data_IF_717944271179
#
_entry.id   IF_717944271179
#
_cell.length_a   1.000
_cell.length_b   1.000
_cell.length_c   1.000
_cell.angle_alpha   90.00
_cell.angle_beta   90.00
_cell.angle_gamma   90.00
#
_symmetry.space_group_name_H-M   'P 1'
#
loop_
_entity.id
_entity.type
_entity.pdbx_description
1 polymer ?
#
# COMPACT_ATOMS: atom_id res chain seq x y z
N UNK A 1 2.48 -12.42 7.17
CA UNK A 1 1.48 -12.45 6.08
C UNK A 1 0.11 -10.99 6.22
N UNK A 2 0.15 -10.11 5.61
CA UNK A 2 -1.14 -8.91 5.72
C UNK A 2 -1.45 -9.10 4.11
N UNK A 3 -2.64 -8.87 4.39
CA UNK A 3 -3.59 -8.49 3.28
C UNK A 3 -4.06 -7.30 3.60
N UNK A 4 -5.08 -6.65 2.46
CA UNK A 4 -5.27 -4.99 2.47
C UNK A 4 -5.98 -4.21 1.25
N UNK A 5 -6.30 -3.40 1.51
CA UNK A 5 -6.94 -2.20 0.25
C UNK A 5 -6.31 -0.97 0.97
N UNK A 6 -6.03 -0.65 0.05
CA UNK A 6 -5.69 1.35 -0.16
C UNK A 6 -7.10 1.46 -1.49
N UNK A 7 -8.04 2.37 -0.55
CA UNK A 7 -8.74 3.13 -1.49
C UNK A 7 -8.72 5.03 -1.46
N UNK A 8 -7.95 5.05 -2.69
CA UNK A 8 -7.66 6.45 -3.39
C UNK A 8 -9.22 7.46 -3.44
N UNK A 9 -10.54 7.31 -2.57
CA UNK A 9 -11.69 8.64 -2.95
C UNK A 9 -11.12 9.68 -3.53
N UNK A 10 -12.28 10.48 -4.30
CA UNK A 10 -12.15 11.71 -5.15
C UNK A 10 -12.75 12.51 -3.84
N UNK A 11 -11.69 14.29 -4.21
CA UNK A 11 -11.54 14.94 -3.79
C UNK A 11 -13.21 15.54 -2.92
N UNK A 12 -13.91 15.53 -3.93
CA UNK A 12 -15.48 16.14 -4.20
C UNK A 12 -16.69 15.44 -3.44
N UNK A 13 -15.97 13.85 -3.54
CA UNK A 13 -17.70 13.08 -3.56
C UNK A 13 -17.08 12.01 -2.77
N UNK A 14 -17.48 11.09 -1.97
CA UNK A 14 -17.41 9.95 -1.22
C UNK A 14 -17.24 8.75 -2.08
N UNK A 15 -17.13 8.90 -3.66
CA UNK A 15 -16.55 7.67 -4.26
C UNK A 15 -15.35 7.56 -4.45
N UNK A 16 -15.59 6.20 -5.04
CA UNK A 16 -14.58 5.60 -4.90
C UNK A 16 -13.95 5.70 -6.39
N UNK A 17 -12.46 6.55 -6.45
CA UNK A 17 -11.65 7.03 -7.87
C UNK A 17 -11.04 5.54 -8.32
N UNK A 18 -9.82 5.06 -6.78
CA UNK A 18 -8.87 3.66 -7.56
C UNK A 18 -9.15 2.99 -5.88
N UNK A 19 -8.68 1.97 -6.63
CA UNK A 19 -9.04 0.42 -5.64
C UNK A 19 -7.40 -0.24 -5.79
N UNK A 20 -6.33 -0.30 -4.98
CA UNK A 20 -5.41 -1.52 -4.86
C UNK A 20 -5.47 -1.95 -3.60
N UNK A 21 -5.48 -3.64 -4.33
CA UNK A 21 -5.77 -4.88 -2.92
C UNK A 21 -4.65 -5.47 -3.24
N UNK A 22 -4.06 -5.99 -2.08
CA UNK A 22 -2.39 -6.89 -1.55
C UNK A 22 -3.02 -8.00 -0.69
N UNK A 23 -2.71 -8.74 -1.19
CA UNK A 23 -2.14 -10.50 -0.58
C UNK A 23 -1.28 -11.00 -0.46
N UNK A 24 -0.88 -11.67 0.48
CA UNK A 24 0.64 -12.15 1.16
C UNK A 24 1.60 -11.12 1.50
N UNK A 25 1.16 -9.78 1.81
CA UNK A 25 2.67 -9.15 1.69
C UNK A 25 2.97 -9.19 3.18
N UNK A 26 4.42 -8.67 2.97
CA UNK A 26 5.42 -8.72 4.03
C UNK A 26 5.80 -7.24 4.31
N UNK A 27 6.43 -6.32 5.25
CA UNK A 27 6.70 -5.32 5.20
C UNK A 27 8.37 -5.54 5.18
N UNK A 28 9.09 -5.07 3.87
CA UNK A 28 10.46 -5.03 3.85
C UNK A 28 10.86 -3.88 3.99
N UNK A 29 10.83 -2.64 4.52
CA UNK A 29 10.90 -1.89 4.41
C UNK A 29 10.09 -0.59 5.38
N UNK A 30 10.59 -0.11 6.87
CA UNK A 30 9.88 0.83 7.53
C UNK A 30 10.59 1.73 8.11
N UNK A 31 10.38 2.60 7.94
CA UNK A 31 11.55 4.41 8.64
C UNK A 31 10.07 5.08 9.12
N UNK A 32 10.45 5.62 9.82
CA UNK A 32 9.89 6.99 10.76
C UNK A 32 10.75 7.70 10.91
N UNK A 33 10.29 9.51 10.47
CA UNK A 33 10.82 10.67 10.57
C UNK A 33 10.56 12.07 11.49
N UNK A 34 10.67 12.54 12.61
CA UNK A 34 10.47 13.38 12.78
C UNK A 34 10.97 14.68 12.00
N UNK A 35 10.46 15.60 11.82
CA UNK A 35 10.90 17.29 11.44
C UNK A 35 10.02 18.21 11.84
N UNK A 36 10.62 18.56 12.88
CA UNK A 36 9.08 20.06 13.60
C UNK A 36 9.34 21.34 12.44
N UNK A 37 10.03 20.92 11.72
CA UNK A 37 10.37 22.50 10.74
C UNK A 37 9.47 22.34 9.28
N UNK A 38 9.28 21.12 8.57
CA UNK A 38 8.43 20.27 7.92
C UNK A 38 7.06 20.80 7.59
N UNK A 39 6.41 20.47 7.01
CA UNK A 39 4.86 20.80 6.65
C UNK A 39 4.08 19.30 7.38
N UNK A 40 4.59 18.47 7.61
CA UNK A 40 4.25 17.27 7.86
C UNK A 40 5.39 16.65 9.25
N UNK A 41 5.10 17.32 10.45
CA UNK A 41 5.87 17.26 11.59
C UNK A 41 6.69 15.22 12.02
N UNK A 42 5.61 14.90 11.01
CA UNK A 42 5.99 13.30 11.43
C UNK A 42 5.58 12.45 10.66
N UNK A 43 6.42 11.74 9.72
CA UNK A 43 6.29 11.01 8.47
C UNK A 43 6.43 9.50 8.60
N UNK A 44 5.86 8.55 8.33
CA UNK A 44 5.54 6.86 8.18
C UNK A 44 6.11 6.22 6.95
N UNK A 45 6.98 5.60 6.45
CA UNK A 45 7.04 5.11 5.23
C UNK A 45 7.40 3.57 5.07
N UNK A 46 6.55 3.14 4.99
CA UNK A 46 6.38 1.29 4.53
C UNK A 46 6.38 0.97 3.61
N UNK A 47 6.83 0.01 3.31
CA UNK A 47 6.63 -0.87 1.82
C UNK A 47 6.82 -2.29 2.17
N UNK A 48 5.57 -2.61 1.34
CA UNK A 48 5.20 -4.05 1.77
C UNK A 48 5.51 -4.59 0.27
N UNK A 49 5.97 -5.80 0.36
CA UNK A 49 6.24 -6.86 -0.35
C UNK A 49 5.47 -7.50 -0.84
N UNK A 50 4.54 -8.22 -1.92
CA UNK A 50 3.35 -8.69 -1.92
C UNK A 50 3.47 -9.87 -3.02
N UNK A 51 2.40 -10.82 -2.93
CA UNK A 51 2.51 -11.84 -3.88
C UNK A 51 1.68 -11.75 -4.79
N UNK A 52 0.62 -11.13 -4.53
CA UNK A 52 -0.48 -10.71 -5.53
C UNK A 52 -1.27 -8.98 -5.19
N UNK A 53 -0.96 -8.26 -6.18
CA UNK A 53 -1.35 -7.16 -6.00
C UNK A 53 -2.67 -6.77 -7.57
N UNK A 54 -4.03 -6.40 -7.05
CA UNK A 54 -4.72 -6.19 -8.08
C UNK A 54 -5.16 -4.70 -7.70
N UNK A 55 -4.91 -3.66 -9.06
CA UNK A 55 -5.11 -2.87 -8.99
C UNK A 55 -6.28 -2.71 -10.02
N UNK A 56 -7.60 -2.15 -9.57
CA UNK A 56 -8.40 -1.93 -10.81
C UNK A 56 -8.74 -3.70 -11.27
N UNK A 57 -8.78 -3.22 -12.44
CA UNK A 57 -8.65 -4.58 -13.08
C UNK A 57 -7.47 -5.75 -13.84
N UNK A 58 -6.35 -5.17 -13.31
CA UNK A 58 -4.96 -5.57 -13.67
C UNK A 58 -4.40 -6.32 -12.46
N UNK A 59 -3.99 -7.51 -12.77
CA UNK A 59 -3.17 -8.02 -11.88
C UNK A 59 -2.13 -8.72 -11.48
N UNK A 60 -1.33 -8.52 -10.86
CA UNK A 60 0.49 -8.68 -10.86
C UNK A 60 0.25 -10.16 -9.42
N UNK A 61 0.62 -11.19 -10.50
CA UNK A 61 1.20 -12.25 -9.24
C UNK A 61 2.74 -12.80 -9.58
N UNK A 62 3.48 -12.57 -8.31
CA UNK A 62 4.83 -13.35 -8.35
C UNK A 62 5.03 -14.48 -8.59
N UNK A 63 3.98 -15.30 -7.71
CA UNK A 63 4.11 -16.86 -8.03
C UNK A 63 5.25 -17.15 -7.31
N UNK A 64 5.56 -16.49 -6.22
CA UNK A 64 6.54 -16.59 -5.02
C UNK A 64 6.68 -18.56 -5.01
N UNK A 65 8.02 -19.20 -5.23
CA UNK A 65 7.91 -20.20 -5.27
C UNK A 65 7.47 -21.08 -4.02
N UNK A 66 6.56 -21.62 -4.09
CA UNK A 66 6.09 -22.72 -2.77
C UNK A 66 7.16 -23.73 -2.56
N UNK A 67 7.47 -23.60 -1.40
CA UNK A 67 8.46 -24.53 -0.44
C UNK A 67 8.02 -26.18 -0.80
#
# INVERSE_FOLDING_TARGET
PVEGKIVYKKSEEDAKMKEISFKNAYIVHYKETLDVNNEAPMTIAMTFSAENITVGNAELDNRWPRS
#
